data_IF_168844343994
#
_entry.id   IF_168844343994
#
_cell.length_a   1.000
_cell.length_b   1.000
_cell.length_c   1.000
_cell.angle_alpha   90.00
_cell.angle_beta   90.00
_cell.angle_gamma   90.00
#
_symmetry.space_group_name_H-M   'P 1'
#
loop_
_entity.id
_entity.type
_entity.pdbx_description
1 polymer ?
#
# COMPACT_ATOMS: atom_id res chain seq x y z
N UNK A 1 35.35 87.29 27.74
CA UNK A 1 35.06 87.03 26.39
C UNK A 1 35.11 86.19 26.42
N UNK A 2 33.36 85.31 25.87
CA UNK A 2 32.57 85.29 24.62
C UNK A 2 33.92 83.41 23.70
N UNK A 3 33.06 82.26 23.39
CA UNK A 3 32.06 82.23 22.82
C UNK A 3 31.78 80.70 23.01
N UNK A 4 30.50 80.55 23.59
CA UNK A 4 29.43 79.30 22.94
C UNK A 4 29.79 79.21 21.29
N UNK A 5 30.40 77.79 21.20
CA UNK A 5 29.40 76.96 19.84
C UNK A 5 29.10 75.89 19.81
N UNK A 6 28.13 75.84 19.44
CA UNK A 6 26.93 74.23 19.67
C UNK A 6 27.79 73.39 17.87
N UNK A 7 27.69 72.27 18.43
CA UNK A 7 27.36 71.39 17.61
C UNK A 7 26.56 69.90 18.09
N UNK A 8 25.39 69.85 17.42
CA UNK A 8 24.61 68.66 17.23
C UNK A 8 25.06 67.94 16.65
N UNK A 9 25.63 66.56 17.07
CA UNK A 9 25.72 65.49 16.15
C UNK A 9 24.69 64.23 16.27
N UNK A 10 24.60 64.43 14.93
CA UNK A 10 23.95 63.56 14.63
C UNK A 10 24.07 62.02 14.35
N UNK A 11 24.17 60.89 15.04
CA UNK A 11 24.74 59.62 14.63
C UNK A 11 23.70 58.65 13.62
N UNK A 12 23.82 58.57 12.30
CA UNK A 12 23.78 58.27 11.52
C UNK A 12 23.68 56.12 12.05
N UNK A 13 23.08 55.80 12.15
CA UNK A 13 22.98 54.15 12.55
C UNK A 13 22.89 53.49 11.42
N UNK A 14 23.51 52.95 10.56
CA UNK A 14 23.17 51.81 9.29
C UNK A 14 22.96 50.71 9.91
N UNK A 15 22.51 50.67 9.98
CA UNK A 15 21.79 48.71 10.31
C UNK A 15 22.26 48.38 9.01
N UNK A 16 23.45 47.39 9.38
CA UNK A 16 23.37 46.15 8.53
C UNK A 16 22.33 45.24 9.03
N UNK A 17 21.16 44.90 8.19
CA UNK A 17 20.60 44.07 7.92
C UNK A 17 21.44 42.92 7.85
N UNK A 18 22.27 41.46 8.65
CA UNK A 18 22.85 40.86 8.10
C UNK A 18 21.61 39.63 8.12
N UNK A 19 21.43 39.66 6.52
CA UNK A 19 20.33 38.88 5.73
C UNK A 19 21.75 37.22 6.05
N UNK A 20 20.78 36.79 7.22
CA UNK A 20 20.74 35.39 7.46
C UNK A 20 20.51 35.04 6.51
N UNK A 21 20.83 34.37 5.16
CA UNK A 21 20.78 33.64 4.56
C UNK A 21 20.81 32.05 5.99
N UNK A 22 19.81 31.74 5.52
CA UNK A 22 19.62 30.35 6.64
C UNK A 22 19.64 29.61 5.16
N UNK A 23 21.23 29.10 4.89
CA UNK A 23 21.29 27.72 4.12
C UNK A 23 20.51 27.30 4.88
N UNK A 24 19.27 27.11 5.22
CA UNK A 24 18.39 25.04 5.29
C UNK A 24 19.46 24.52 4.31
N UNK A 25 20.33 23.97 4.63
CA UNK A 25 20.53 22.27 4.38
C UNK A 25 19.64 22.16 4.04
N UNK A 26 19.49 21.01 3.00
CA UNK A 26 18.25 20.77 2.48
C UNK A 26 17.93 19.10 3.40
N UNK A 27 17.28 19.56 4.52
CA UNK A 27 17.00 18.37 5.52
C UNK A 27 15.84 17.89 4.40
N UNK A 28 16.30 16.91 3.94
CA UNK A 28 15.45 16.42 2.95
C UNK A 28 14.32 14.90 3.93
N UNK A 29 12.81 16.05 4.01
CA UNK A 29 12.13 15.17 4.83
C UNK A 29 11.62 14.34 4.59
N UNK A 30 12.83 13.22 4.97
CA UNK A 30 12.45 11.37 4.62
C UNK A 30 11.33 10.78 5.68
N UNK A 31 10.18 10.53 5.39
CA UNK A 31 9.34 9.90 6.45
C UNK A 31 10.57 9.23 6.81
N UNK A 32 11.31 8.65 8.15
CA UNK A 32 11.98 7.75 9.10
C UNK A 32 11.16 6.28 8.33
N UNK A 33 9.85 6.20 7.99
CA UNK A 33 9.06 4.85 8.00
C UNK A 33 9.70 4.15 6.24
N UNK A 34 9.77 4.93 5.45
CA UNK A 34 10.28 4.73 4.19
C UNK A 34 12.15 4.60 4.49
N UNK A 35 12.18 3.00 4.79
CA UNK A 35 13.42 2.76 4.41
C UNK A 35 13.97 1.65 3.31
N UNK A 36 13.26 1.71 2.52
CA UNK A 36 14.09 1.21 1.05
C UNK A 36 13.39 1.89 0.02
N UNK A 37 13.92 2.59 -1.11
CA UNK A 37 13.23 2.72 -2.42
C UNK A 37 13.19 1.73 -3.81
N UNK A 38 12.42 1.30 -3.80
CA UNK A 38 12.38 -0.15 -4.56
C UNK A 38 12.19 0.92 -6.08
N UNK A 39 11.05 1.41 -6.62
CA UNK A 39 11.29 1.88 -8.14
C UNK A 39 12.33 3.33 -8.07
N UNK A 40 13.49 2.74 -9.28
CA UNK A 40 14.64 3.91 -9.31
C UNK A 40 14.54 5.38 -9.62
N UNK A 41 13.65 5.14 -10.37
CA UNK A 41 12.79 6.84 -11.14
C UNK A 41 11.22 6.56 -11.12
N UNK A 42 11.50 7.88 -11.84
CA UNK A 42 9.27 8.07 -11.93
C UNK A 42 8.54 7.06 -12.75
N UNK A 43 9.51 6.60 -14.12
CA UNK A 43 9.21 6.11 -15.08
C UNK A 43 8.65 4.08 -14.61
N UNK A 44 9.69 3.93 -13.58
CA UNK A 44 9.22 2.80 -12.88
C UNK A 44 8.46 3.15 -12.44
N UNK A 45 8.12 3.68 -11.59
CA UNK A 45 7.25 3.75 -10.56
C UNK A 45 5.38 4.28 -11.26
N UNK A 46 5.62 4.95 -12.35
CA UNK A 46 4.84 5.03 -13.34
C UNK A 46 3.83 4.10 -14.22
N UNK A 47 4.83 2.91 -13.98
CA UNK A 47 4.16 1.43 -14.33
C UNK A 47 3.24 0.67 -14.08
N UNK A 48 3.20 1.79 -12.87
CA UNK A 48 2.13 0.88 -11.59
C UNK A 48 0.69 1.15 -11.79
N UNK A 49 0.45 2.93 -12.18
CA UNK A 49 -0.77 3.46 -12.54
C UNK A 49 -1.12 4.25 -13.51
N UNK A 50 -0.33 4.03 -14.23
CA UNK A 50 -0.02 5.11 -15.53
C UNK A 50 0.54 3.74 -16.66
N UNK A 51 -0.08 2.98 -17.25
CA UNK A 51 0.38 2.14 -17.90
C UNK A 51 0.27 1.91 -19.68
N UNK A 52 -0.50 3.58 -19.69
CA UNK A 52 -0.72 3.99 -21.24
C UNK A 52 0.53 5.20 -21.58
N UNK A 53 1.15 5.62 -20.45
CA UNK A 53 1.69 6.55 -20.52
C UNK A 53 1.25 7.90 -20.83
N UNK A 54 0.40 8.15 -20.48
CA UNK A 54 -0.71 9.34 -20.29
C UNK A 54 -0.32 10.53 -19.79
N UNK A 55 -0.04 10.07 -18.36
CA UNK A 55 0.36 11.36 -17.70
C UNK A 55 1.81 11.94 -17.90
N UNK A 56 1.67 13.16 -17.57
CA UNK A 56 2.65 14.21 -17.63
C UNK A 56 4.01 13.86 -17.01
N UNK A 57 4.72 14.10 -17.27
CA UNK A 57 6.24 13.98 -16.72
C UNK A 57 6.20 14.58 -15.49
N UNK A 58 5.68 15.99 -15.71
CA UNK A 58 6.00 16.69 -14.16
C UNK A 58 5.29 15.78 -13.24
N UNK A 59 4.02 15.56 -13.47
CA UNK A 59 2.68 14.82 -12.78
C UNK A 59 3.67 13.55 -12.05
N UNK A 60 4.45 12.80 -13.42
CA UNK A 60 4.92 11.36 -13.21
C UNK A 60 6.21 11.85 -11.76
N UNK A 61 7.02 13.09 -11.95
CA UNK A 61 8.37 13.24 -11.19
C UNK A 61 7.64 13.88 -10.01
N UNK A 62 6.50 14.28 -9.51
CA UNK A 62 6.16 15.07 -8.81
C UNK A 62 5.52 13.83 -7.68
N UNK A 63 4.85 12.89 -8.22
CA UNK A 63 4.36 11.40 -7.71
C UNK A 63 5.71 10.53 -7.03
N UNK A 64 6.49 10.27 -7.56
CA UNK A 64 7.68 9.60 -7.64
C UNK A 64 8.43 10.88 -6.38
N UNK A 65 8.93 11.85 -6.04
CA UNK A 65 9.06 12.27 -5.21
C UNK A 65 8.45 12.21 -3.38
N UNK A 66 7.11 12.57 -3.76
CA UNK A 66 6.10 12.31 -2.57
C UNK A 66 6.16 11.10 -2.52
N UNK A 67 5.98 10.08 -3.28
CA UNK A 67 6.40 8.39 -2.84
C UNK A 67 7.14 7.90 -1.95
N UNK A 68 9.08 8.42 -2.57
CA UNK A 68 9.74 7.97 -2.13
C UNK A 68 10.48 8.76 -0.72
N UNK A 69 9.61 9.81 -0.38
CA UNK A 69 9.66 10.70 1.03
C UNK A 69 8.85 10.49 1.88
N UNK A 70 7.82 9.33 1.31
CA UNK A 70 6.61 9.12 2.62
C UNK A 70 5.56 9.85 2.39
N UNK A 71 5.32 10.94 1.67
CA UNK A 71 4.57 11.94 2.02
C UNK A 71 3.03 11.66 1.22
N UNK A 72 2.67 10.37 2.26
CA UNK A 72 1.50 9.55 1.77
C UNK A 72 -0.23 10.34 1.50
N UNK A 73 -0.35 11.33 2.30
CA UNK A 73 -1.35 12.54 1.97
C UNK A 73 -0.92 13.50 0.89
N UNK A 74 -0.20 13.79 0.73
CA UNK A 74 -0.19 14.84 -0.33
C UNK A 74 -0.07 13.62 -1.80
N UNK A 75 0.37 13.13 -1.67
CA UNK A 75 0.30 11.66 -2.98
C UNK A 75 -0.95 11.27 -3.39
N UNK A 76 -1.99 10.64 -1.99
CA UNK A 76 -3.21 10.65 -2.49
C UNK A 76 -4.06 11.57 -3.08
N UNK A 77 -3.92 13.34 -2.04
CA UNK A 77 -4.27 14.33 -2.98
C UNK A 77 -3.55 14.68 -3.98
N UNK A 78 -2.08 14.16 -4.36
CA UNK A 78 -2.45 14.29 -6.01
C UNK A 78 -2.91 13.52 -6.94
N UNK A 79 -3.31 12.55 -6.34
CA UNK A 79 -3.75 10.93 -7.09
C UNK A 79 -5.39 11.17 -7.83
N UNK A 80 -5.82 12.03 -6.53
CA UNK A 80 -7.23 12.62 -6.68
C UNK A 80 -7.20 14.03 -7.80
N UNK A 81 -6.71 14.83 -7.55
CA UNK A 81 -6.69 16.21 -8.32
C UNK A 81 -6.52 15.45 -9.86
N UNK A 82 -5.72 14.77 -9.96
CA UNK A 82 -5.38 14.57 -11.26
C UNK A 82 -6.04 13.20 -11.85
N UNK A 83 -7.29 12.48 -11.27
CA UNK A 83 -7.85 11.33 -11.54
C UNK A 83 -6.96 10.24 -12.05
N UNK A 84 -5.87 10.09 -11.08
CA UNK A 84 -5.28 8.78 -11.49
C UNK A 84 -5.38 7.44 -11.15
N UNK A 85 -5.28 6.56 -11.22
CA UNK A 85 -5.17 5.30 -10.85
C UNK A 85 -6.72 4.42 -10.78
N UNK A 86 -7.98 5.34 -11.16
CA UNK A 86 -9.31 5.10 -10.43
C UNK A 86 -9.16 5.07 -8.92
N UNK A 87 -8.51 5.99 -8.31
CA UNK A 87 -7.64 6.48 -6.70
C UNK A 87 -7.62 5.35 -6.15
N UNK A 88 -6.85 4.10 -6.78
CA UNK A 88 -5.94 3.54 -5.80
C UNK A 88 -4.46 3.99 -6.13
N UNK A 89 -3.81 3.57 -4.58
CA UNK A 89 -2.74 4.18 -4.64
C UNK A 89 -1.51 3.65 -5.71
N UNK A 90 -0.30 4.24 -6.09
CA UNK A 90 0.58 3.36 -7.17
C UNK A 90 1.07 2.03 -6.30
N UNK A 91 2.26 1.81 -6.91
CA UNK A 91 3.17 0.51 -5.96
C UNK A 91 1.94 -0.64 -5.82
N UNK A 92 1.11 -0.73 -6.47
CA UNK A 92 -0.28 -1.52 -5.49
C UNK A 92 0.03 -1.24 -4.25
N UNK A 93 -0.31 -0.17 -3.61
CA UNK A 93 -0.33 0.27 -2.32
C UNK A 93 0.73 -0.10 -1.40
N UNK A 94 2.13 -0.45 -2.19
CA UNK A 94 2.79 -0.88 -1.24
C UNK A 94 4.65 0.48 -1.10
N UNK A 95 4.86 0.24 0.14
CA UNK A 95 6.59 0.94 0.33
C UNK A 95 7.48 0.33 0.85
N UNK A 96 8.48 0.39 0.81
CA UNK A 96 9.61 -1.36 1.81
C UNK A 96 9.42 -2.40 0.64
N UNK A 97 9.07 -2.11 -0.76
CA UNK A 97 9.08 -3.25 -1.31
C UNK A 97 10.41 -4.77 -1.14
N UNK A 98 10.01 -5.69 -0.90
CA UNK A 98 11.04 -6.84 -1.34
C UNK A 98 10.44 -7.69 -1.64
N UNK A 99 11.10 -7.79 -3.07
CA UNK A 99 10.38 -9.05 -4.31
C UNK A 99 10.87 -10.56 -4.33
N UNK A 100 10.51 -11.20 -4.83
CA UNK A 100 11.16 -13.16 -5.06
C UNK A 100 11.01 -13.48 -3.65
N UNK A 101 9.90 -13.05 -2.86
CA UNK A 101 9.86 -13.88 -1.54
C UNK A 101 9.64 -15.24 -1.85
N UNK A 102 10.35 -16.33 -1.34
CA UNK A 102 9.00 -17.77 -1.46
C UNK A 102 8.57 -18.05 0.03
N UNK A 103 7.76 -18.60 -0.35
CA UNK A 103 6.76 -18.86 1.05
C UNK A 103 7.27 -20.41 1.59
N UNK A 104 6.88 -19.95 2.61
CA UNK A 104 6.97 -21.45 3.62
C UNK A 104 5.78 -22.31 4.51
N UNK A 105 6.10 -23.65 3.92
CA UNK A 105 5.28 -23.95 4.66
C UNK A 105 4.88 -23.97 6.29
N UNK A 106 3.64 -23.37 6.72
CA UNK A 106 3.19 -23.25 7.96
C UNK A 106 3.04 -21.68 8.06
N UNK A 107 3.44 -20.79 6.81
CA UNK A 107 3.23 -19.24 6.98
C UNK A 107 1.38 -19.17 6.78
N UNK A 108 1.23 -18.44 7.39
CA UNK A 108 -0.20 -18.07 7.40
C UNK A 108 -0.91 -16.70 6.83
N UNK A 109 -1.86 -15.98 6.54
CA UNK A 109 -1.83 -15.06 5.64
C UNK A 109 -3.66 -14.95 6.05
N UNK A 110 -4.15 -13.40 5.93
CA UNK A 110 -5.11 -13.45 6.27
C UNK A 110 -5.87 -11.90 5.23
N UNK A 111 -7.29 -12.27 4.97
CA UNK A 111 -7.67 -11.51 3.84
C UNK A 111 -9.08 -11.11 3.82
N UNK A 112 -9.85 -9.85 3.81
CA UNK A 112 -11.09 -9.44 3.34
C UNK A 112 -11.08 -9.80 1.57
N UNK A 113 -12.10 -9.98 1.46
CA UNK A 113 -12.94 -10.30 0.24
C UNK A 113 -14.54 -9.94 -0.29
N UNK A 114 -14.79 -9.84 -1.36
CA UNK A 114 -15.78 -10.66 -1.94
C UNK A 114 -15.11 -11.98 -2.30
N UNK A 115 -16.55 -12.50 -2.87
CA UNK A 115 -16.34 -13.80 -3.97
C UNK A 115 -15.93 -13.54 -5.29
N UNK A 116 -15.59 -14.20 -5.98
CA UNK A 116 -15.44 -13.52 -7.67
C UNK A 116 -16.33 -14.35 -8.72
N UNK A 117 -17.06 -13.78 -9.51
CA UNK A 117 -17.70 -14.05 -10.35
C UNK A 117 -19.49 -13.82 -9.20
N UNK A 118 -20.21 -14.48 -10.13
CA UNK A 118 -21.93 -14.69 -9.68
C UNK A 118 -21.87 -15.72 -8.42
N UNK A 119 -21.37 -15.85 -7.28
CA UNK A 119 -21.74 -16.32 -6.07
C UNK A 119 -22.81 -15.78 -5.71
N UNK A 120 -24.28 -16.75 -5.47
CA UNK A 120 -25.51 -16.53 -4.94
C UNK A 120 -25.59 -16.91 -3.78
N UNK A 121 -24.64 -17.51 -3.10
CA UNK A 121 -24.94 -17.64 -1.16
C UNK A 121 -25.28 -18.89 -1.07
N UNK A 122 -24.93 -20.21 -2.29
CA UNK A 122 -25.07 -22.05 -1.92
C UNK A 122 -23.29 -21.90 -2.24
N UNK A 123 -22.97 -23.11 -1.74
CA UNK A 123 -22.32 -24.07 -1.78
C UNK A 123 -20.38 -23.65 -1.02
N UNK A 124 -19.38 -23.77 -1.76
CA UNK A 124 -18.61 -23.18 -1.09
C UNK A 124 -18.31 -21.64 -2.21
N UNK A 125 -18.01 -20.29 -1.82
CA UNK A 125 -17.39 -19.27 -2.66
C UNK A 125 -16.39 -19.55 -3.49
N UNK A 126 -16.26 -19.15 -4.44
CA UNK A 126 -15.37 -18.90 -4.98
C UNK A 126 -13.81 -17.87 -4.64
N UNK A 127 -13.52 -17.73 -3.75
CA UNK A 127 -11.79 -16.40 -3.85
C UNK A 127 -11.44 -16.62 -4.46
N UNK A 128 -10.50 -15.10 -4.45
CA UNK A 128 -9.36 -15.19 -5.24
C UNK A 128 -9.06 -13.60 -5.19
N UNK A 129 -8.04 -12.78 -6.10
CA UNK A 129 -7.06 -12.05 -5.68
C UNK A 129 -5.66 -12.29 -5.63
N UNK A 130 -5.13 -11.41 -5.19
CA UNK A 130 -3.57 -11.99 -4.68
C UNK A 130 -3.05 -11.41 -3.54
N UNK A 131 -3.26 -10.44 -2.92
CA UNK A 131 -3.16 -9.46 -1.85
C UNK A 131 -3.64 -10.02 -0.47
N UNK A 132 -2.98 -10.41 0.69
CA UNK A 132 -2.79 -10.80 1.93
C UNK A 132 -2.42 -9.93 2.85
N UNK A 133 -2.71 -10.02 4.07
CA UNK A 133 -2.00 -9.66 5.06
C UNK A 133 -1.41 -10.98 5.50
N UNK A 134 -0.04 -10.75 6.05
CA UNK A 134 0.71 -12.28 6.29
C UNK A 134 0.40 -11.99 8.25
N UNK A 135 -0.19 -13.12 8.74
CA UNK A 135 0.13 -13.89 9.95
C UNK A 135 1.06 -14.18 10.79
N UNK A 136 1.75 -12.94 11.58
CA UNK A 136 2.80 -13.29 12.17
C UNK A 136 2.85 -13.82 13.53
N UNK A 137 3.40 -14.71 14.42
CA UNK A 137 2.71 -15.38 15.57
C UNK A 137 1.73 -15.24 16.38
N UNK A 138 0.80 -15.55 15.03
CA UNK A 138 -0.73 -15.18 15.87
C UNK A 138 -1.25 -14.15 16.00
N UNK A 139 -0.69 -12.99 15.74
CA UNK A 139 -0.84 -11.43 15.59
C UNK A 139 -1.48 -11.27 13.99
N UNK A 140 -2.33 -10.59 13.73
CA UNK A 140 -3.10 -9.93 12.34
C UNK A 140 -2.99 -8.64 12.36
N UNK A 141 -3.15 -8.43 11.62
CA UNK A 141 -3.40 -6.49 10.84
C UNK A 141 -5.04 -5.78 11.30
N UNK A 142 -4.67 -4.81 12.13
CA UNK A 142 -6.22 -4.46 12.19
C UNK A 142 -6.47 -3.92 10.68
N UNK A 143 -7.93 -3.93 10.76
CA UNK A 143 -8.96 -3.16 9.34
C UNK A 143 -8.22 -2.30 8.79
N UNK A 144 -8.18 -1.13 9.41
CA UNK A 144 -7.31 -0.11 9.16
C UNK A 144 -5.85 -0.02 8.54
N UNK A 145 -5.44 -0.92 9.09
CA UNK A 145 -3.76 -1.22 9.05
C UNK A 145 -3.79 -1.59 7.36
N UNK A 146 -5.00 -1.89 7.07
CA UNK A 146 -4.85 -2.57 5.25
C UNK A 146 -5.32 -1.59 4.24
N UNK A 147 -5.55 -0.20 5.01
CA UNK A 147 -5.76 0.37 3.93
C UNK A 147 -6.91 0.60 2.54
N UNK A 148 -7.80 -0.50 3.19
CA UNK A 148 -9.16 -1.10 2.32
C UNK A 148 -9.78 0.11 1.65
N UNK A 149 -10.62 -0.07 0.26
CA UNK A 149 -11.44 1.05 -0.27
C UNK A 149 -12.59 1.41 0.48
N UNK A 150 -13.07 0.36 1.23
CA UNK A 150 -14.52 0.52 1.67
C UNK A 150 -14.42 0.61 3.15
N UNK A 151 -15.61 0.47 3.65
CA UNK A 151 -15.82 0.10 5.66
C UNK A 151 -15.77 -1.51 5.36
N UNK A 152 -15.57 -1.86 6.57
CA UNK A 152 -15.01 -3.59 7.30
C UNK A 152 -16.67 -4.49 6.70
N UNK A 153 -17.92 -3.80 6.94
CA UNK A 153 -19.00 -4.51 6.89
C UNK A 153 -19.27 -4.08 5.34
N UNK A 154 -18.30 -4.17 4.70
CA UNK A 154 -18.72 -4.05 3.06
C UNK A 154 -18.59 -5.46 2.29
N UNK A 155 -17.35 -5.60 3.19
CA UNK A 155 -16.56 -7.09 2.95
C UNK A 155 -17.56 -8.35 3.24
N UNK A 156 -18.10 -9.57 2.28
CA UNK A 156 -18.94 -10.50 2.44
C UNK A 156 -17.56 -11.49 3.45
N UNK A 157 -16.50 -11.99 3.16
CA UNK A 157 -15.55 -13.00 4.20
C UNK A 157 -14.32 -12.08 4.23
N UNK A 158 -13.85 -12.67 5.58
CA UNK A 158 -12.85 -12.33 6.34
C UNK A 158 -12.31 -13.89 6.28
N UNK A 159 -11.05 -14.31 5.92
CA UNK A 159 -10.44 -15.68 5.61
C UNK A 159 -8.88 -15.77 6.06
N UNK A 160 -8.84 -16.89 6.30
CA UNK A 160 -7.26 -17.65 6.88
C UNK A 160 -6.76 -18.31 5.47
N UNK A 161 -5.37 -18.13 5.46
CA UNK A 161 -4.80 -18.86 4.30
C UNK A 161 -3.54 -19.46 5.04
N UNK A 162 -3.65 -20.97 4.95
CA UNK A 162 -2.76 -21.57 5.93
C UNK A 162 -1.76 -22.09 4.43
N UNK A 163 -0.14 -22.11 4.63
CA UNK A 163 0.50 -22.55 3.26
C UNK A 163 0.90 -23.86 3.55
N UNK A 164 0.28 -25.18 2.74
CA UNK A 164 0.70 -26.32 3.37
C UNK A 164 2.12 -26.93 2.60
N UNK A 165 2.10 -26.86 1.35
CA UNK A 165 2.63 -27.38 0.30
C UNK A 165 3.81 -25.82 -0.16
N UNK A 166 5.51 -25.49 0.26
CA UNK A 166 5.95 -24.60 -0.51
C UNK A 166 6.65 -25.22 -2.04
N UNK A 167 6.33 -25.90 -2.77
CA UNK A 167 6.09 -26.53 -4.02
C UNK A 167 5.53 -25.72 -5.08
N UNK A 168 4.93 -24.69 -4.77
CA UNK A 168 4.63 -23.34 -5.46
C UNK A 168 5.83 -23.27 -6.37
N UNK A 169 5.16 -22.75 -8.03
CA UNK A 169 6.24 -22.62 -9.08
C UNK A 169 6.23 -20.54 -8.93
N UNK A 170 5.81 -20.18 -7.74
CA UNK A 170 5.57 -18.70 -7.96
C UNK A 170 6.03 -18.35 -6.58
N UNK A 171 6.50 -17.18 -6.84
CA UNK A 171 6.67 -16.36 -5.19
C UNK A 171 5.98 -15.32 -4.85
N UNK A 172 6.04 -14.68 -4.05
CA UNK A 172 5.49 -13.61 -3.49
C UNK A 172 6.20 -12.18 -3.03
N UNK A 173 5.71 -11.10 -3.16
CA UNK A 173 5.91 -9.59 -2.99
C UNK A 173 5.61 -9.21 -1.51
N UNK A 174 6.30 -8.31 -0.95
CA UNK A 174 6.39 -8.24 0.62
C UNK A 174 6.15 -6.63 0.33
N UNK A 175 5.31 -5.62 1.17
CA UNK A 175 5.79 -4.67 1.67
C UNK A 175 4.82 -3.84 2.49
N UNK A 176 5.08 -2.65 3.25
CA UNK A 176 4.22 -2.19 4.15
C UNK A 176 3.40 -1.23 3.31
N UNK A 177 2.24 -1.19 3.84
CA UNK A 177 0.99 -0.49 3.20
C UNK A 177 0.78 0.88 3.54
N UNK A 178 0.56 2.05 2.35
CA UNK A 178 0.67 2.75 2.04
C UNK A 178 -0.53 3.43 2.71
N UNK A 179 -0.64 4.45 3.79
CA UNK A 179 -1.57 5.12 4.30
C UNK A 179 -2.58 5.61 3.21
N UNK A 180 -3.81 5.34 3.04
CA UNK A 180 -4.32 5.49 1.66
C UNK A 180 -6.59 5.36 2.16
N UNK A 181 -7.01 6.18 1.28
CA UNK A 181 -8.45 6.11 1.58
C UNK A 181 -9.07 6.58 2.87
N UNK A 182 -8.18 7.35 3.46
CA UNK A 182 -8.26 8.50 5.38
C UNK A 182 -7.94 6.83 6.15
N UNK A 183 -7.43 5.81 5.71
CA UNK A 183 -6.99 4.72 6.52
C UNK A 183 -5.35 4.89 6.95
N UNK A 184 -5.16 4.22 8.15
CA UNK A 184 -4.30 4.12 8.67
C UNK A 184 -2.85 3.83 8.17
N UNK A 185 -3.11 2.61 7.43
CA UNK A 185 -1.91 1.80 6.73
C UNK A 185 -0.92 1.25 7.52
N UNK A 186 0.16 1.41 6.91
CA UNK A 186 1.04 0.91 7.89
C UNK A 186 1.23 -0.78 8.57
N UNK A 187 0.23 -1.27 7.48
CA UNK A 187 0.53 -2.64 8.64
C UNK A 187 1.40 -3.34 6.95
N UNK A 188 1.53 -4.68 7.01
CA UNK A 188 2.18 -5.30 5.71
C UNK A 188 1.38 -6.05 4.90
N UNK A 189 1.68 -5.83 3.72
CA UNK A 189 1.05 -6.64 2.98
C UNK A 189 2.01 -8.38 1.75
N UNK A 190 1.22 -9.02 1.35
CA UNK A 190 2.01 -9.70 0.66
C UNK A 190 1.21 -10.05 -0.49
N UNK A 191 1.78 -9.42 -1.74
CA UNK A 191 1.25 -9.45 -2.93
C UNK A 191 2.06 -11.22 -3.61
N UNK A 192 0.48 -12.11 -3.58
CA UNK A 192 1.24 -13.71 -4.32
C UNK A 192 0.78 -13.49 -6.03
N UNK A 193 2.17 -13.81 -6.68
CA UNK A 193 2.32 -13.93 -8.21
C UNK A 193 1.36 -14.94 -8.68
N UNK A 194 0.72 -15.24 -8.22
CA UNK A 194 -0.39 -16.07 -8.97
C UNK A 194 -0.71 -16.64 -10.33
N UNK A 195 0.20 -17.70 -11.04
CA UNK A 195 -0.04 -17.94 -12.27
C UNK A 195 -1.62 -17.61 -12.90
N UNK A 196 -1.29 -17.22 -14.18
CA UNK A 196 -2.80 -17.53 -14.74
C UNK A 196 -3.08 -18.79 -15.06
N UNK A 197 -4.32 -19.37 -15.06
CA UNK A 197 -5.03 -20.27 -14.93
C UNK A 197 -5.45 -20.83 -16.70
N UNK A 198 -4.64 -21.32 -17.41
CA UNK A 198 -4.96 -21.38 -18.76
C UNK A 198 -6.10 -22.21 -19.43
N UNK A 199 -7.11 -22.85 -18.56
CA UNK A 199 -8.21 -22.79 -18.73
C UNK A 199 -9.36 -21.60 -18.93
N UNK A 200 -9.19 -20.57 -18.19
CA UNK A 200 -10.25 -19.56 -17.56
C UNK A 200 -9.40 -18.34 -18.05
N UNK A 201 -8.43 -18.55 -18.87
CA UNK A 201 -7.36 -16.91 -18.49
C UNK A 201 -7.37 -16.12 -17.63
N UNK A 202 -7.79 -16.24 -16.57
CA UNK A 202 -7.92 -15.71 -15.03
C UNK A 202 -6.69 -16.11 -14.16
N UNK A 203 -6.57 -15.19 -13.39
CA UNK A 203 -5.15 -15.98 -12.25
C UNK A 203 -5.91 -17.01 -11.63
N UNK A 204 -5.27 -17.66 -11.01
CA UNK A 204 -5.66 -18.98 -9.98
C UNK A 204 -6.33 -18.48 -9.07
N UNK A 205 -7.42 -19.13 -8.75
CA UNK A 205 -8.09 -18.74 -7.33
C UNK A 205 -7.42 -19.22 -6.43
N UNK A 206 -7.83 -18.41 -4.52
CA UNK A 206 -7.07 -19.23 -3.97
C UNK A 206 -7.89 -21.24 -3.81
N UNK A 207 -9.53 -21.53 -4.01
CA UNK A 207 -9.96 -22.33 -4.32
C UNK A 207 -8.89 -23.48 -5.25
N UNK A 208 -8.62 -22.48 -6.24
CA UNK A 208 -8.00 -23.61 -7.34
C UNK A 208 -6.35 -24.27 -6.40
N UNK A 209 -5.74 -23.46 -5.84
CA UNK A 209 -4.14 -23.40 -4.96
C UNK A 209 -4.75 -24.35 -4.04
N UNK A 210 -5.73 -24.21 -3.46
CA UNK A 210 -6.29 -25.15 -2.27
C UNK A 210 -6.64 -26.56 -3.05
N UNK A 211 -7.42 -26.77 -3.94
CA UNK A 211 -7.27 -28.19 -4.75
C UNK A 211 -6.20 -28.86 -5.11
N UNK A 212 -5.09 -28.07 -5.39
CA UNK A 212 -3.98 -28.40 -5.76
C UNK A 212 -3.05 -28.73 -4.40
N UNK A 213 -3.35 -28.52 -3.58
CA UNK A 213 -2.96 -28.80 -2.27
C UNK A 213 -1.46 -28.18 -1.67
N UNK A 214 -1.92 -26.73 -2.37
CA UNK A 214 -0.66 -25.75 -1.73
C UNK A 214 -0.98 -24.92 -0.34
N UNK A 215 -2.23 -25.05 -0.86
CA UNK A 215 -2.97 -24.24 0.57
C UNK A 215 -3.89 -24.53 1.51
N UNK A 216 -5.23 -24.03 2.21
CA UNK A 216 -5.92 -24.09 3.02
C UNK A 216 -6.68 -22.76 3.29
N UNK A 217 -7.64 -22.69 2.89
CA UNK A 217 -8.79 -21.61 3.32
C UNK A 217 -9.68 -21.82 4.53
N UNK A 218 -9.69 -21.24 5.42
CA UNK A 218 -10.99 -20.80 6.08
C UNK A 218 -11.12 -19.69 6.19
N UNK A 219 -12.49 -20.05 6.12
CA UNK A 219 -13.58 -18.87 6.54
C UNK A 219 -13.78 -18.42 8.01
N UNK A 220 -13.22 -16.95 8.39
CA UNK A 220 -13.49 -16.59 9.66
C UNK A 220 -14.68 -15.86 9.87
N UNK A 221 -15.16 -15.31 9.32
CA UNK A 221 -16.13 -14.02 9.31
C UNK A 221 -16.78 -14.02 8.35
N UNK A 222 -18.11 -13.54 8.30
CA UNK A 222 -18.39 -12.41 7.18
C UNK A 222 -19.18 -11.32 7.60
N UNK A 223 -18.11 -10.56 7.59
CA UNK A 223 -18.20 -8.92 7.99
C UNK A 223 -19.68 -8.19 7.48
N UNK A 224 -19.87 -8.29 6.31
CA UNK A 224 -21.28 -8.23 5.78
C UNK A 224 -22.21 -8.51 6.42
N UNK A 225 -22.12 -9.70 7.10
CA UNK A 225 -23.65 -10.08 7.58
C UNK A 225 -24.36 -10.92 6.72
N UNK A 226 -24.01 -10.69 5.51
CA UNK A 226 -24.96 -11.84 4.44
C UNK A 226 -24.47 -13.42 4.34
N UNK A 227 -23.68 -13.40 4.64
CA UNK A 227 -23.17 -14.83 5.02
C UNK A 227 -22.32 -16.09 6.02
N UNK A 228 -23.67 -15.87 6.87
CA UNK A 228 -22.89 -16.27 8.49
C UNK A 228 -22.40 -17.89 8.33
N UNK A 229 -23.57 -18.43 7.47
CA UNK A 229 -23.50 -19.61 7.63
C UNK A 229 -22.49 -20.10 7.10
N UNK A 230 -21.46 -19.52 5.95
CA UNK A 230 -20.19 -20.16 5.98
C UNK A 230 -19.23 -19.58 6.82
N UNK A 231 -19.34 -19.31 8.17
CA UNK A 231 -18.06 -19.24 8.70
C UNK A 231 -17.86 -20.42 9.43
N UNK A 232 -16.51 -21.12 9.61
CA UNK A 232 -16.11 -22.17 10.03
C UNK A 232 -15.85 -22.97 8.41
N UNK A 233 -16.28 -22.78 6.80
CA UNK A 233 -16.12 -23.09 6.25
C UNK A 233 -14.43 -23.31 5.77
N UNK A 234 -14.11 -24.73 5.67
CA UNK A 234 -12.93 -24.71 5.00
C UNK A 234 -12.38 -25.47 3.61
N UNK A 235 -11.88 -24.88 2.83
CA UNK A 235 -11.70 -25.39 1.49
C UNK A 235 -9.75 -25.67 1.25
N UNK A 236 -9.93 -26.83 0.90
CA UNK A 236 -8.71 -27.51 0.86
C UNK A 236 -8.43 -28.96 0.03
N UNK A 237 -8.36 -29.75 -0.18
CA UNK A 237 -7.85 -31.10 -1.28
C UNK A 237 -9.25 -31.94 -0.68
#
# INVERSE_FOLDING_TARGET
MKHLFKYLFFLAITSFSVACSSDNDDVIDINPDVTTVFYKNADELAVTYDPNNTVSITVRNQAYDLYRRGKWSELESLFKANNLNGGWPPANGGYNIVDDVALQVGQKFDRYSGAVGSYNGTGVPTLGGSFTSPIINGYTYTFTQRALNQAEDKYDFYYEIDVLNNSMQFKTQTADIIPWFSQAGKGKQTMWKIPVDINTGYQKTWNKLAEEGYIKVTIKKSPSGKYPNLVGTVIQP
#
